data_IF_202531947591
#
_entry.id   IF_202531947591
#
_cell.length_a   1.000
_cell.length_b   1.000
_cell.length_c   1.000
_cell.angle_alpha   90.00
_cell.angle_beta   90.00
_cell.angle_gamma   90.00
#
_symmetry.space_group_name_H-M   'P 1'
#
loop_
_entity.id
_entity.type
_entity.pdbx_description
1 polymer ?
#
# COMPACT_ATOMS: atom_id res chain seq x y z
N UNK A 1 -1.38 -25.67 12.67
CA UNK A 1 -1.73 -24.19 12.30
C UNK A 1 -1.73 -24.51 10.55
N UNK A 2 -2.65 -23.52 9.70
CA UNK A 2 -3.03 -24.37 8.47
C UNK A 2 -1.39 -23.84 8.24
N UNK A 3 -0.93 -24.73 7.40
CA UNK A 3 0.62 -24.06 6.41
C UNK A 3 -0.66 -23.95 5.00
N UNK A 4 -0.16 -22.74 4.73
CA UNK A 4 -0.39 -22.08 3.38
C UNK A 4 0.95 -22.26 2.37
N UNK A 5 0.50 -22.61 0.58
CA UNK A 5 1.96 -22.51 0.09
C UNK A 5 2.28 -21.05 -0.14
N UNK A 6 3.71 -20.95 0.08
CA UNK A 6 4.52 -19.46 -0.31
C UNK A 6 4.65 -19.51 -1.30
N UNK A 7 4.49 -18.63 -1.97
CA UNK A 7 4.84 -18.07 -3.42
C UNK A 7 6.36 -17.12 -3.11
N UNK A 8 5.80 -16.23 -2.99
CA UNK A 8 6.74 -14.86 -3.04
C UNK A 8 7.29 -14.61 -1.61
N UNK A 9 7.73 -15.08 -0.88
CA UNK A 9 8.07 -15.25 0.56
C UNK A 9 9.18 -17.07 0.98
N UNK A 10 8.76 -17.38 -0.51
CA UNK A 10 8.94 -19.28 0.14
C UNK A 10 10.99 -19.74 -0.46
N UNK A 11 11.34 -18.26 -1.42
CA UNK A 11 12.67 -18.57 -1.40
C UNK A 11 13.72 -18.04 -0.17
N UNK A 12 12.90 -16.71 0.73
CA UNK A 12 13.85 -16.28 1.89
C UNK A 12 13.82 -17.21 3.18
N UNK A 13 12.76 -18.22 2.97
CA UNK A 13 12.87 -19.49 3.69
C UNK A 13 13.80 -20.21 3.81
N UNK A 14 14.13 -20.77 2.46
CA UNK A 14 15.55 -21.00 2.17
C UNK A 14 16.80 -21.36 3.01
N UNK A 15 17.17 -22.50 3.67
CA UNK A 15 18.45 -21.78 4.52
C UNK A 15 19.48 -21.56 3.72
N UNK A 16 20.50 -20.55 4.17
CA UNK A 16 21.52 -20.09 3.38
C UNK A 16 21.12 -19.46 1.97
N UNK A 17 19.86 -18.99 1.87
CA UNK A 17 19.31 -18.13 0.92
C UNK A 17 19.63 -16.60 1.14
N UNK A 18 20.46 -16.07 0.29
CA UNK A 18 20.64 -14.63 0.57
C UNK A 18 20.10 -13.15 -0.55
N UNK A 19 19.56 -13.72 -1.53
CA UNK A 19 18.84 -13.11 -2.55
C UNK A 19 19.66 -12.58 -3.47
N UNK A 20 21.25 -12.90 -3.72
CA UNK A 20 21.57 -13.16 -4.82
C UNK A 20 21.07 -13.52 -5.90
N UNK A 21 21.96 -13.22 -7.33
CA UNK A 21 21.14 -13.69 -8.68
C UNK A 21 21.52 -15.11 -8.55
N UNK A 22 22.79 -15.82 -7.58
CA UNK A 22 22.90 -17.06 -7.75
C UNK A 22 22.02 -18.04 -7.19
N UNK A 23 21.42 -17.25 -5.91
CA UNK A 23 20.44 -18.11 -5.08
C UNK A 23 18.97 -17.89 -6.20
N UNK A 24 18.82 -16.86 -6.69
CA UNK A 24 17.59 -16.64 -7.28
C UNK A 24 17.16 -17.13 -8.07
N UNK A 25 18.59 -17.46 -8.97
CA UNK A 25 18.83 -18.37 -10.56
C UNK A 25 18.32 -20.27 -9.95
N UNK A 26 18.65 -20.45 -8.97
CA UNK A 26 18.97 -22.05 -8.25
C UNK A 26 17.96 -21.90 -8.15
N UNK A 27 16.64 -21.55 -8.06
CA UNK A 27 15.28 -21.07 -7.44
C UNK A 27 14.32 -21.35 -8.86
N UNK A 28 15.35 -21.48 -9.78
CA UNK A 28 14.71 -21.34 -11.62
C UNK A 28 14.19 -19.84 -11.58
N UNK A 29 15.01 -18.96 -10.97
CA UNK A 29 14.38 -17.41 -11.25
C UNK A 29 15.50 -17.04 -12.88
N UNK A 30 14.90 -15.88 -13.38
CA UNK A 30 14.85 -15.25 -14.90
C UNK A 30 14.37 -16.58 -16.05
N UNK A 31 13.42 -17.43 -15.64
CA UNK A 31 12.54 -18.89 -16.19
C UNK A 31 12.03 -18.25 -17.06
N UNK A 32 10.91 -17.64 -15.99
CA UNK A 32 10.03 -17.06 -16.54
C UNK A 32 10.16 -15.40 -18.38
N UNK A 33 11.22 -15.05 -17.88
CA UNK A 33 11.76 -13.40 -18.65
C UNK A 33 12.09 -14.45 -19.81
N UNK A 34 12.73 -15.64 -19.89
CA UNK A 34 13.08 -16.71 -20.67
C UNK A 34 12.27 -16.61 -21.40
N UNK A 35 11.33 -18.05 -20.78
CA UNK A 35 10.12 -18.07 -21.43
C UNK A 35 9.48 -17.28 -22.07
N UNK A 36 9.07 -15.91 -21.49
CA UNK A 36 8.23 -14.86 -22.11
C UNK A 36 8.88 -14.04 -23.73
N UNK A 37 10.50 -14.18 -23.56
CA UNK A 37 11.00 -13.66 -24.45
C UNK A 37 11.47 -14.76 -25.88
N UNK A 38 11.56 -15.58 -26.07
CA UNK A 38 11.16 -17.00 -26.26
C UNK A 38 10.09 -17.46 -27.52
N UNK A 39 8.70 -17.37 -26.56
CA UNK A 39 7.83 -17.75 -26.91
C UNK A 39 6.57 -17.19 -26.70
N UNK A 40 6.38 -15.83 -26.28
CA UNK A 40 5.45 -15.10 -25.93
C UNK A 40 5.29 -13.79 -26.96
N UNK A 41 4.28 -13.39 -27.14
CA UNK A 41 3.95 -12.18 -27.83
C UNK A 41 3.57 -10.98 -26.44
N UNK A 42 3.94 -9.66 -26.44
CA UNK A 42 3.45 -8.95 -25.18
C UNK A 42 1.81 -8.83 -24.89
N UNK A 43 0.63 -9.23 -26.35
CA UNK A 43 -0.47 -9.06 -25.80
C UNK A 43 -0.70 -10.34 -24.89
N UNK A 44 0.23 -11.67 -25.31
CA UNK A 44 -0.43 -13.01 -24.85
C UNK A 44 0.40 -12.49 -23.45
N UNK A 45 1.00 -12.37 -22.88
CA UNK A 45 1.88 -11.91 -21.58
C UNK A 45 0.11 -10.72 -20.48
N UNK A 46 0.08 -10.20 -21.11
CA UNK A 46 -0.94 -8.98 -20.72
C UNK A 46 -2.61 -9.98 -20.31
N UNK A 47 -2.61 -11.09 -21.68
CA UNK A 47 -3.90 -12.06 -21.53
C UNK A 47 -3.99 -13.04 -20.44
N UNK A 48 -2.32 -13.62 -20.15
CA UNK A 48 -1.66 -14.43 -18.88
C UNK A 48 -2.32 -13.55 -17.48
N UNK A 49 -1.67 -12.64 -17.47
CA UNK A 49 -2.20 -11.35 -16.09
C UNK A 49 -3.35 -11.32 -16.13
N UNK A 50 -4.41 -11.06 -17.07
CA UNK A 50 -5.73 -10.41 -16.93
C UNK A 50 -6.71 -11.60 -16.50
N UNK A 51 -6.03 -13.03 -17.30
CA UNK A 51 -6.76 -14.55 -16.35
C UNK A 51 -6.42 -14.82 -15.24
N UNK A 52 -5.08 -13.99 -14.51
CA UNK A 52 -4.78 -14.54 -13.41
C UNK A 52 -5.66 -13.81 -12.09
N UNK A 53 -5.86 -12.54 -13.01
CA UNK A 53 -7.21 -11.99 -11.96
C UNK A 53 -6.09 -11.28 -10.95
N UNK A 54 -4.94 -10.83 -10.90
CA UNK A 54 -4.22 -10.23 -10.13
C UNK A 54 -4.29 -8.46 -10.03
N UNK A 55 -4.84 -8.49 -8.77
CA UNK A 55 -4.85 -6.68 -8.29
C UNK A 55 -3.92 -6.51 -7.70
N UNK A 56 -3.70 -5.46 -8.09
CA UNK A 56 -2.18 -4.41 -7.66
C UNK A 56 -2.64 -4.58 -5.50
N UNK A 57 -1.36 -4.80 -5.60
CA UNK A 57 -0.77 -5.17 -4.02
C UNK A 57 -0.60 -3.92 -3.21
N UNK A 58 -0.78 -2.35 -3.92
CA UNK A 58 -0.24 -1.19 -3.24
C UNK A 58 -1.03 -0.75 -2.63
N UNK A 59 -2.42 -1.02 -2.33
CA UNK A 59 -3.80 -0.63 -1.79
C UNK A 59 -5.18 -0.36 -2.86
N UNK A 60 -5.17 0.31 -3.82
CA UNK A 60 -6.58 0.56 -4.30
C UNK A 60 -6.83 -0.89 -5.06
N UNK A 61 -5.68 -2.09 -5.20
CA UNK A 61 -6.79 -3.22 -5.97
C UNK A 61 -7.29 -3.22 -7.32
N UNK A 62 -6.66 -2.33 -8.10
CA UNK A 62 -7.06 -2.11 -9.64
C UNK A 62 -6.40 -3.53 -10.43
N UNK A 63 -7.17 -4.09 -10.97
CA UNK A 63 -6.65 -5.71 -11.81
C UNK A 63 -5.60 -5.06 -13.05
N UNK A 64 -4.13 -5.86 -12.80
CA UNK A 64 -3.25 -5.53 -13.18
C UNK A 64 -3.43 -5.39 -14.51
N UNK A 65 -3.73 -6.81 -15.48
CA UNK A 65 -3.29 -6.82 -16.47
C UNK A 65 -4.44 -6.18 -17.03
N UNK A 66 -5.32 -5.72 -16.39
CA UNK A 66 -6.15 -4.41 -17.33
C UNK A 66 -6.04 -3.48 -17.35
N UNK A 67 -5.27 -2.74 -16.04
CA UNK A 67 -4.51 -1.65 -16.28
C UNK A 67 -3.17 -1.59 -17.31
N UNK A 68 -2.46 -2.77 -17.62
CA UNK A 68 -1.87 -2.60 -19.25
C UNK A 68 -2.32 -2.80 -20.20
N UNK A 69 -3.29 -2.81 -20.40
CA UNK A 69 -4.26 -3.04 -21.68
C UNK A 69 -4.66 -1.55 -22.50
N UNK A 70 -4.13 -0.76 -20.98
CA UNK A 70 -4.55 0.80 -21.39
C UNK A 70 -3.67 1.46 -21.87
N UNK A 71 -2.45 0.85 -22.04
CA UNK A 71 -0.95 1.59 -22.93
C UNK A 71 -1.32 1.17 -24.25
N UNK A 72 -1.42 2.79 -25.23
CA UNK A 72 -1.81 2.91 -26.55
C UNK A 72 -0.64 1.97 -26.71
N UNK A 73 -0.79 0.92 -28.02
CA UNK A 73 0.13 0.27 -28.75
C UNK A 73 0.95 0.82 -29.77
N UNK A 74 0.41 1.60 -30.34
CA UNK A 74 0.97 2.98 -31.76
C UNK A 74 1.25 4.00 -31.04
N UNK A 75 1.78 4.70 -29.49
CA UNK A 75 2.28 5.51 -29.49
C UNK A 75 4.13 5.72 -29.92
N UNK A 76 4.15 6.95 -30.70
CA UNK A 76 5.43 7.57 -31.29
C UNK A 76 6.33 7.64 -30.05
N UNK A 77 6.20 7.81 -29.59
CA UNK A 77 7.04 8.29 -27.91
C UNK A 77 7.13 7.60 -26.77
N UNK A 78 8.27 7.01 -26.12
CA UNK A 78 8.59 6.16 -25.06
C UNK A 78 7.57 5.62 -24.76
N UNK A 79 7.64 4.69 -23.78
CA UNK A 79 6.51 4.00 -22.60
C UNK A 79 7.31 3.73 -21.29
N UNK A 80 7.00 3.83 -20.63
CA UNK A 80 7.71 3.81 -18.85
C UNK A 80 7.17 2.87 -18.47
N UNK A 81 7.65 1.87 -17.31
CA UNK A 81 6.79 1.32 -16.38
C UNK A 81 7.66 2.11 -15.14
N UNK A 82 6.86 2.41 -14.03
CA UNK A 82 7.33 2.69 -12.48
C UNK A 82 6.88 1.38 -11.35
N UNK A 83 7.75 1.05 -11.01
CA UNK A 83 8.20 0.31 -9.51
C UNK A 83 7.66 1.52 -8.75
N UNK A 84 6.43 1.46 -7.98
CA UNK A 84 6.00 2.50 -6.69
C UNK A 84 6.82 1.32 -5.66
N UNK A 85 7.59 1.66 -5.02
CA UNK A 85 8.67 0.70 -3.83
C UNK A 85 8.12 1.90 -2.32
N UNK A 86 7.55 2.92 -2.61
CA UNK A 86 7.24 3.97 -1.85
C UNK A 86 6.79 3.57 -1.09
N UNK A 87 6.86 2.75 0.07
CA UNK A 87 6.00 1.78 0.93
C UNK A 87 6.55 2.73 2.62
N UNK A 88 4.82 3.21 2.30
CA UNK A 88 4.65 4.63 3.37
C UNK A 88 3.55 4.78 4.59
N UNK A 89 2.91 3.43 3.99
CA UNK A 89 1.25 3.58 4.87
C UNK A 89 1.80 3.01 5.94
N UNK A 90 1.51 3.66 7.83
CA UNK A 90 1.46 3.20 8.61
C UNK A 90 1.19 1.74 9.00
N UNK A 91 1.75 0.84 9.34
CA UNK A 91 1.61 -0.51 9.46
C UNK A 91 2.12 -1.48 8.13
N UNK A 92 2.40 -0.92 7.37
CA UNK A 92 2.88 -1.82 6.23
C UNK A 92 4.51 -2.01 5.73
N UNK A 93 5.00 -2.80 5.62
CA UNK A 93 6.15 -3.67 5.50
C UNK A 93 6.50 -4.55 4.84
N UNK A 94 6.10 -5.26 3.95
CA UNK A 94 6.15 -6.37 3.14
C UNK A 94 6.72 -6.14 2.24
N UNK A 95 7.15 -4.94 1.39
CA UNK A 95 7.80 -4.90 0.36
C UNK A 95 9.03 -4.33 0.34
N UNK A 96 9.70 -3.29 1.51
CA UNK A 96 10.64 -3.36 2.04
C UNK A 96 11.38 -5.00 2.24
N UNK A 97 10.68 -6.10 2.74
CA UNK A 97 11.23 -7.62 2.90
C UNK A 97 11.37 -8.13 1.69
N UNK A 98 10.81 -7.85 0.81
CA UNK A 98 10.58 -8.24 -0.89
C UNK A 98 12.10 -7.91 -1.27
N UNK A 99 11.97 -6.39 -1.60
CA UNK A 99 13.29 -5.42 -1.66
C UNK A 99 14.62 -5.98 -1.03
N UNK A 100 14.80 -6.32 0.27
CA UNK A 100 16.18 -6.03 0.83
C UNK A 100 16.34 -8.10 0.55
N UNK A 101 15.22 -8.78 0.73
CA UNK A 101 15.44 -10.79 0.71
C UNK A 101 15.41 -10.89 -0.36
N UNK A 102 14.62 -10.67 -1.77
CA UNK A 102 14.84 -11.16 -2.68
C UNK A 102 14.54 -10.24 -3.80
N UNK A 103 15.37 -9.39 -4.72
CA UNK A 103 14.96 -8.32 -5.66
C UNK A 103 15.05 -8.73 -6.51
N UNK A 104 15.39 -9.71 -7.12
CA UNK A 104 15.74 -10.53 -8.38
C UNK A 104 14.13 -10.76 -8.58
N UNK A 105 13.05 -11.06 -7.91
CA UNK A 105 11.79 -11.56 -8.06
C UNK A 105 10.95 -10.46 -8.70
N UNK A 106 11.02 -9.18 -8.15
CA UNK A 106 10.18 -7.99 -8.45
C UNK A 106 11.14 -7.82 -9.80
N UNK A 107 12.56 -7.36 -10.20
CA UNK A 107 13.45 -7.40 -11.40
C UNK A 107 12.94 -8.33 -12.03
N UNK A 108 12.56 -9.52 -12.28
CA UNK A 108 12.06 -10.33 -13.11
C UNK A 108 10.73 -10.20 -13.62
N UNK A 109 10.24 -10.05 -12.56
CA UNK A 109 8.76 -8.99 -12.91
C UNK A 109 8.80 -7.82 -13.72
N UNK A 110 9.45 -6.84 -13.14
CA UNK A 110 9.58 -5.48 -14.04
C UNK A 110 10.13 -5.92 -15.31
N UNK A 111 10.91 -6.58 -15.86
CA UNK A 111 11.73 -6.64 -16.72
C UNK A 111 10.38 -7.43 -18.12
N UNK A 112 9.67 -8.33 -17.45
CA UNK A 112 8.35 -9.01 -18.23
C UNK A 112 7.43 -8.10 -18.34
N UNK A 113 6.94 -7.97 -17.32
CA UNK A 113 6.37 -6.17 -17.44
C UNK A 113 6.14 -4.86 -18.53
N UNK A 114 8.24 -4.49 -18.58
CA UNK A 114 8.46 -4.00 -19.58
C UNK A 114 8.25 -4.19 -21.25
N UNK A 115 8.62 -5.79 -21.53
CA UNK A 115 7.97 -6.53 -22.39
C UNK A 115 6.88 -6.57 -22.90
N UNK A 116 5.77 -6.13 -21.80
CA UNK A 116 4.41 -6.67 -22.36
C UNK A 116 3.75 -5.33 -22.84
N UNK A 117 4.32 -4.45 -22.17
CA UNK A 117 3.62 -2.48 -22.29
C UNK A 117 4.74 -1.93 -23.61
N UNK A 118 5.86 -3.00 -23.82
CA UNK A 118 6.02 -1.84 -24.77
C UNK A 118 7.67 -0.98 -24.06
N UNK A 119 7.44 -1.18 -23.12
CA UNK A 119 8.66 -0.14 -22.38
C UNK A 119 9.76 -0.74 -22.43
N UNK A 120 11.00 0.39 -22.96
CA UNK A 120 12.45 0.23 -22.34
C UNK A 120 13.13 0.83 -21.19
N UNK A 121 12.33 1.62 -20.89
CA UNK A 121 13.08 2.66 -19.42
C UNK A 121 11.74 2.20 -18.23
N UNK A 122 12.54 2.14 -17.32
CA UNK A 122 11.79 1.86 -15.78
C UNK A 122 12.56 2.56 -14.80
N UNK A 123 11.78 2.74 -13.76
CA UNK A 123 12.20 3.05 -12.22
C UNK A 123 11.12 2.51 -11.08
N UNK A 124 12.85 1.77 -10.31
CA UNK A 124 12.00 1.88 -9.07
C UNK A 124 11.76 3.02 -7.56
N UNK A 125 11.09 3.67 -8.33
CA UNK A 125 10.83 4.69 -7.06
C UNK A 125 10.97 4.26 -5.31
N UNK A 126 12.04 4.33 -4.68
CA UNK A 126 11.96 3.87 -3.46
C UNK A 126 12.11 4.80 -2.55
N UNK A 127 11.23 4.93 -1.34
CA UNK A 127 11.30 5.95 0.11
C UNK A 127 12.76 6.39 0.30
N UNK A 128 12.55 7.51 0.85
CA UNK A 128 14.14 8.30 1.26
C UNK A 128 14.56 7.43 2.08
N UNK A 129 14.06 6.65 3.22
CA UNK A 129 14.27 6.15 4.17
C UNK A 129 15.14 4.20 4.34
N UNK A 130 14.91 4.05 3.04
CA UNK A 130 14.82 2.61 2.74
C UNK A 130 16.61 2.29 2.25
N UNK A 131 17.38 3.46 2.90
CA UNK A 131 18.53 2.89 1.93
C UNK A 131 19.16 1.91 1.94
N UNK A 132 18.84 0.80 2.82
CA UNK A 132 19.51 -0.27 2.83
C UNK A 132 18.65 -0.99 1.62
N UNK A 133 17.20 -0.69 1.27
CA UNK A 133 16.57 -1.60 0.18
C UNK A 133 17.39 -0.69 -1.07
N UNK A 134 17.70 0.11 -1.07
CA UNK A 134 18.24 1.05 -2.58
C UNK A 134 19.69 0.50 -2.79
N UNK A 135 20.40 -0.08 -1.64
CA UNK A 135 21.79 -0.65 -2.29
C UNK A 135 21.35 -1.73 -2.55
N UNK A 136 20.69 -2.95 -1.96
CA UNK A 136 20.66 -4.04 -2.50
C UNK A 136 19.76 -4.17 -4.01
N UNK A 137 19.14 -3.56 -4.14
CA UNK A 137 18.47 -3.13 -5.58
C UNK A 137 19.40 -2.31 -6.16
N UNK A 138 20.66 -1.35 -6.49
CA UNK A 138 21.70 -1.19 -7.17
C UNK A 138 22.48 -2.38 -7.37
N UNK A 139 22.97 -3.32 -6.33
CA UNK A 139 23.72 -4.56 -6.27
C UNK A 139 22.66 -5.21 -7.97
N UNK A 140 21.99 -5.71 -7.41
CA UNK A 140 20.83 -6.81 -7.62
C UNK A 140 20.48 -5.96 -9.09
N UNK A 141 20.52 -4.99 -9.54
CA UNK A 141 20.55 -4.10 -10.73
C UNK A 141 21.92 -4.72 -11.76
N UNK A 142 23.19 -4.60 -11.13
CA UNK A 142 24.46 -4.89 -11.58
C UNK A 142 24.55 -6.64 -11.66
N UNK A 143 24.20 -7.47 -11.11
CA UNK A 143 24.21 -8.40 -11.22
C UNK A 143 23.37 -9.10 -12.41
N UNK A 144 22.05 -8.66 -12.44
CA UNK A 144 21.33 -8.66 -13.93
C UNK A 144 21.62 -8.13 -15.12
N UNK A 145 22.63 -6.74 -14.99
CA UNK A 145 23.04 -6.03 -16.38
C UNK A 145 24.12 -7.04 -16.57
N UNK A 146 25.03 -7.80 -15.24
CA UNK A 146 26.28 -8.21 -16.07
C UNK A 146 25.98 -9.66 -16.61
N UNK A 147 24.79 -10.35 -16.45
CA UNK A 147 24.06 -11.76 -16.69
C UNK A 147 23.49 -11.75 -17.63
N UNK A 148 22.80 -10.55 -18.36
CA UNK A 148 22.33 -10.28 -19.64
C UNK A 148 20.68 -10.45 -19.17
N UNK A 149 20.52 -10.40 -18.12
CA UNK A 149 18.83 -10.20 -17.82
C UNK A 149 18.29 -9.38 -18.00
N UNK A 150 19.09 -7.53 -18.33
CA UNK A 150 18.93 -6.50 -18.91
C UNK A 150 19.83 -5.88 -19.47
N UNK A 151 19.44 -4.65 -20.08
CA UNK A 151 20.45 -3.99 -21.05
C UNK A 151 20.27 -4.34 -22.60
N UNK A 152 20.73 -4.08 -23.11
CA UNK A 152 20.99 -4.23 -25.07
C UNK A 152 20.26 -5.35 -25.18
N UNK A 153 19.60 -5.86 -25.94
CA UNK A 153 19.48 -7.09 -26.74
C UNK A 153 19.40 -8.24 -26.04
N UNK A 154 18.73 -8.15 -24.88
CA UNK A 154 18.66 -9.29 -24.03
C UNK A 154 18.29 -10.69 -24.61
N UNK A 155 18.88 -11.57 -24.23
CA UNK A 155 18.89 -12.93 -25.25
C UNK A 155 19.08 -12.78 -26.71
N UNK A 156 19.50 -12.14 -27.02
CA UNK A 156 19.41 -11.95 -29.21
C UNK A 156 17.56 -11.20 -29.11
N UNK A 157 16.73 -11.51 -27.85
CA UNK A 157 15.86 -11.36 -28.81
C UNK A 157 15.56 -9.57 -29.75
N UNK A 158 16.43 -8.43 -29.08
CA UNK A 158 16.19 -7.72 -30.25
C UNK A 158 15.81 -6.72 -28.95
N UNK A 159 15.63 -6.84 -27.82
CA UNK A 159 14.93 -6.04 -26.80
C UNK A 159 16.19 -5.47 -25.80
N UNK A 160 15.86 -4.23 -25.67
CA UNK A 160 16.32 -3.17 -24.77
C UNK A 160 15.62 -3.00 -23.22
N UNK A 161 15.98 -3.13 -21.91
CA UNK A 161 15.30 -2.65 -21.15
C UNK A 161 16.57 -2.23 -19.90
N UNK A 162 16.02 -1.31 -19.70
CA UNK A 162 17.58 -0.18 -18.27
C UNK A 162 16.39 0.22 -17.34
N UNK A 163 17.10 -0.26 -15.90
CA UNK A 163 15.71 -0.06 -14.45
C UNK A 163 16.76 1.06 -14.29
N UNK A 164 16.43 1.71 -13.15
CA UNK A 164 16.83 2.55 -12.50
C UNK A 164 16.26 3.00 -10.98
N UNK A 165 17.00 2.78 -10.30
CA UNK A 165 16.66 3.23 -8.85
C UNK A 165 16.51 4.60 -8.58
N UNK A 166 15.43 5.32 -7.87
CA UNK A 166 15.21 6.58 -7.44
C UNK A 166 14.63 6.73 -6.54
N UNK A 167 15.69 7.28 -5.60
CA UNK A 167 15.43 7.71 -4.24
C UNK A 167 14.44 8.75 -3.42
N UNK A 168 13.55 8.50 -3.21
CA UNK A 168 12.90 9.56 -3.08
C UNK A 168 12.99 10.49 -2.15
N UNK A 169 12.34 11.33 -1.31
CA UNK A 169 12.69 12.09 0.03
C UNK A 169 11.89 12.09 1.04
N UNK A 170 11.04 10.81 0.89
CA UNK A 170 10.48 10.76 2.03
C UNK A 170 9.13 11.50 2.46
N UNK A 171 8.29 11.30 1.41
CA UNK A 171 7.02 12.49 1.27
C UNK A 171 5.96 10.82 1.13
N UNK A 172 5.04 10.66 2.36
CA UNK A 172 3.72 9.76 2.00
C UNK A 172 3.31 9.75 0.75
N UNK A 173 2.91 11.04 0.28
CA UNK A 173 2.01 11.75 -0.49
C UNK A 173 2.59 10.78 -2.13
N UNK A 174 4.17 10.76 -2.42
CA UNK A 174 4.84 10.22 -3.26
C UNK A 174 4.38 8.84 -3.57
N UNK A 175 3.30 8.16 -2.57
CA UNK A 175 2.72 6.27 -2.63
C UNK A 175 1.50 6.88 -3.98
N UNK A 176 1.20 7.76 -3.83
CA UNK A 176 0.01 7.74 -5.01
C UNK A 176 0.83 8.76 -6.51
N UNK A 177 0.30 7.47 -7.59
CA UNK A 177 0.91 7.31 -8.88
C UNK A 177 1.32 8.44 -9.82
N UNK A 178 0.45 9.88 -9.16
CA UNK A 178 0.91 10.66 -9.70
C UNK A 178 1.41 11.76 -9.31
N UNK A 179 1.92 11.81 -7.84
CA UNK A 179 2.69 12.54 -7.04
C UNK A 179 3.97 12.18 -7.13
N UNK A 180 4.00 10.56 -7.26
CA UNK A 180 5.44 9.93 -7.71
C UNK A 180 6.09 10.43 -9.00
N UNK A 181 4.94 10.44 -10.25
CA UNK A 181 5.47 10.62 -11.63
C UNK A 181 6.12 12.47 -11.42
N UNK A 182 5.50 13.22 -10.75
CA UNK A 182 5.70 14.80 -10.67
C UNK A 182 7.24 14.83 -9.63
N UNK A 183 7.64 13.96 -8.57
CA UNK A 183 9.04 13.65 -8.08
C UNK A 183 10.11 13.27 -9.34
N UNK A 184 9.34 11.79 -10.05
CA UNK A 184 10.61 11.75 -10.92
C UNK A 184 10.87 12.38 -11.72
N UNK A 185 9.57 13.72 -12.46
CA UNK A 185 10.00 15.12 -12.91
C UNK A 185 10.93 15.86 -12.36
N UNK A 186 11.61 15.91 -11.01
CA UNK A 186 12.46 16.47 -10.54
C UNK A 186 11.10 18.00 -10.42
N UNK A 187 9.46 17.77 -9.78
CA UNK A 187 9.42 18.58 -9.21
C UNK A 187 8.33 18.27 -7.70
N UNK A 188 8.26 18.83 -7.26
CA UNK A 188 7.14 18.55 -5.82
C UNK A 188 6.24 17.80 -6.25
N UNK A 189 6.38 16.59 -5.06
CA UNK A 189 5.27 15.48 -5.18
C UNK A 189 3.99 15.98 -4.93
N UNK A 190 3.27 16.20 -5.92
CA UNK A 190 1.95 17.04 -5.43
C UNK A 190 0.92 15.92 -7.09
N UNK A 191 -0.31 15.04 -6.73
CA UNK A 191 -1.04 14.70 -7.29
C UNK A 191 -1.46 15.39 -8.49
N UNK A 192 -1.18 15.11 -9.54
CA UNK A 192 -2.30 15.79 -11.11
C UNK A 192 -3.55 15.74 -10.67
N UNK A 193 -4.77 16.65 -11.51
CA UNK A 193 -5.75 16.02 -11.43
C UNK A 193 -6.18 14.51 -12.54
N UNK A 194 -6.54 13.96 -12.28
CA UNK A 194 -6.95 12.66 -13.34
C UNK A 194 -8.66 13.01 -14.07
N UNK A 195 -8.81 12.80 -15.41
CA UNK A 195 -8.55 12.47 -16.49
C UNK A 195 -7.27 13.87 -17.11
N UNK A 196 -6.20 13.50 -17.17
CA UNK A 196 -5.97 12.26 -18.25
C UNK A 196 -5.03 10.97 -17.03
N UNK A 197 -5.51 10.08 -17.19
CA UNK A 197 -4.37 8.86 -16.99
C UNK A 197 -3.30 8.66 -17.36
N UNK A 198 -2.26 8.16 -16.15
CA UNK A 198 -0.63 7.60 -16.35
C UNK A 198 -0.61 6.88 -17.46
N UNK A 199 -1.53 6.28 -17.44
CA UNK A 199 -1.28 5.23 -18.87
C UNK A 199 -1.30 5.89 -20.19
N UNK A 200 -2.16 7.17 -20.32
CA UNK A 200 -1.81 7.58 -21.34
C UNK A 200 -0.90 9.04 -21.45
N UNK A 201 -1.42 9.73 -20.48
CA UNK A 201 -0.14 10.71 -19.85
C UNK A 201 0.45 11.06 -18.61
N UNK A 202 1.65 10.33 -18.66
CA UNK A 202 2.33 9.64 -17.18
C UNK A 202 3.54 10.05 -17.19
N UNK A 203 5.04 9.65 -16.87
CA UNK A 203 5.84 10.34 -16.94
C UNK A 203 6.26 10.85 -18.41
N UNK A 204 6.87 12.31 -17.92
CA UNK A 204 7.26 13.20 -19.10
C UNK A 204 6.15 13.29 -20.57
N UNK A 205 4.73 13.11 -19.71
CA UNK A 205 3.72 12.94 -20.52
C UNK A 205 3.77 11.89 -21.31
N UNK A 206 4.34 10.29 -21.10
CA UNK A 206 4.40 9.87 -22.03
C UNK A 206 3.65 8.44 -21.18
N UNK A 207 2.59 7.06 -22.04
CA UNK A 207 2.55 6.10 -21.35
C UNK A 207 3.11 5.78 -20.66
N UNK A 208 2.75 5.73 -19.23
CA UNK A 208 3.11 5.05 -18.39
C UNK A 208 2.38 3.99 -16.81
N UNK A 209 2.78 2.83 -17.08
CA UNK A 209 2.40 1.98 -15.97
C UNK A 209 3.18 2.30 -14.57
N UNK A 210 2.24 2.56 -13.56
CA UNK A 210 2.51 2.64 -12.44
C UNK A 210 1.94 1.11 -11.51
N UNK A 211 3.10 0.13 -10.91
CA UNK A 211 2.69 -0.86 -9.76
C UNK A 211 3.26 -1.25 -8.81
N UNK A 212 2.65 -1.41 -7.57
CA UNK A 212 3.51 -1.83 -6.74
C UNK A 212 4.54 -2.83 -7.00
N UNK A 213 5.47 -3.19 -6.50
CA UNK A 213 6.41 -3.85 -5.46
C UNK A 213 5.94 -5.62 -5.62
N UNK A 214 5.26 -5.83 -4.55
CA UNK A 214 4.13 -6.89 -4.47
C UNK A 214 3.72 -7.57 -5.52
N UNK A 215 3.19 -6.57 -6.56
CA UNK A 215 2.47 -6.95 -7.51
C UNK A 215 3.44 -7.63 -8.76
N UNK A 216 4.46 -6.74 -8.43
CA UNK A 216 5.76 -6.98 -9.58
C UNK A 216 5.82 -8.29 -9.52
N UNK A 217 6.93 -8.75 -7.98
CA UNK A 217 7.04 -10.28 -7.81
C UNK A 217 6.00 -11.59 -7.64
N UNK A 218 4.93 -11.14 -8.49
CA UNK A 218 4.08 -11.77 -8.59
C UNK A 218 4.05 -12.41 -9.86
N UNK A 219 4.47 -11.37 -10.96
CA UNK A 219 4.44 -12.13 -12.43
C UNK A 219 5.46 -12.94 -12.80
N UNK A 220 6.95 -13.22 -12.50
CA UNK A 220 7.40 -14.43 -12.57
C UNK A 220 6.64 -15.98 -12.10
N UNK A 221 5.93 -15.89 -11.12
CA UNK A 221 5.37 -17.14 -10.76
C UNK A 221 3.65 -17.34 -11.77
N UNK A 222 3.01 -15.93 -12.17
CA UNK A 222 1.78 -16.36 -12.90
C UNK A 222 2.66 -16.63 -14.36
N UNK A 223 3.47 -16.30 -14.86
CA UNK A 223 4.07 -16.79 -15.73
C UNK A 223 4.54 -18.07 -16.15
N UNK A 224 5.30 -18.16 -15.01
CA UNK A 224 5.99 -19.64 -15.42
C UNK A 224 4.80 -20.69 -14.54
N UNK A 225 3.67 -20.85 -14.02
CA UNK A 225 2.49 -21.73 -13.74
C UNK A 225 1.08 -21.40 -13.82
N UNK A 226 1.32 -20.43 -14.67
CA UNK A 226 -0.20 -20.13 -15.77
C UNK A 226 -1.45 -19.15 -14.96
N UNK A 227 -1.88 -18.10 -15.30
CA UNK A 227 -2.80 -17.66 -15.12
C UNK A 227 -3.65 -17.83 -14.51
N UNK A 228 -4.36 -19.34 -14.96
CA UNK A 228 -5.68 -19.85 -14.38
C UNK A 228 -5.28 -20.62 -12.76
N UNK A 229 -3.83 -20.95 -12.99
CA UNK A 229 -3.55 -21.52 -11.53
C UNK A 229 -3.56 -20.37 -10.16
N UNK A 230 -2.74 -19.37 -10.82
CA UNK A 230 -3.19 -18.30 -10.18
C UNK A 230 -4.64 -18.02 -9.32
N UNK A 231 -5.31 -17.74 -10.16
CA UNK A 231 -6.42 -17.42 -10.43
C UNK A 231 -7.86 -18.57 -9.57
N UNK A 232 -6.75 -19.60 -9.47
CA UNK A 232 -7.50 -20.96 -8.32
C UNK A 232 -7.38 -20.61 -7.41
N UNK A 233 -6.39 -19.47 -6.42
CA UNK A 233 -5.88 -19.38 -5.12
C UNK A 233 -6.60 -18.43 -4.46
N UNK A 234 -7.02 -18.19 -3.43
CA UNK A 234 -7.82 -17.37 -3.11
C UNK A 234 -9.43 -17.20 -2.96
N UNK A 235 -9.84 -16.11 -2.91
CA UNK A 235 -11.29 -15.89 -3.01
C UNK A 235 -11.64 -15.22 -4.46
N UNK A 236 -11.54 -16.70 -5.09
CA UNK A 236 -11.80 -16.68 -6.69
C UNK A 236 -13.74 -15.58 -6.95
N UNK A 237 -14.35 -15.58 -7.93
CA UNK A 237 -13.04 -14.61 -9.23
C UNK A 237 -12.45 -13.37 -8.93
N UNK A 238 -12.78 -12.37 -8.01
CA UNK A 238 -12.60 -11.22 -7.69
C UNK A 238 -10.77 -11.12 -7.03
N UNK A 239 -10.84 -11.71 -5.82
CA UNK A 239 -9.22 -11.41 -5.27
C UNK A 239 -8.89 -12.99 -5.08
N UNK A 240 -7.95 -13.06 -6.19
CA UNK A 240 -6.95 -14.04 -6.43
C UNK A 240 -5.52 -14.19 -6.26
N UNK A 241 -4.90 -15.23 -5.74
CA UNK A 241 -3.77 -15.39 -5.62
C UNK A 241 -3.52 -15.06 -4.06
N UNK A 242 -2.27 -15.33 -3.32
CA UNK A 242 -1.89 -14.90 -2.33
C UNK A 242 -1.86 -13.42 -2.33
N UNK A 243 -1.25 -12.89 -0.79
CA UNK A 243 -0.66 -11.98 -0.81
C UNK A 243 -0.02 -11.64 0.74
N UNK A 244 1.05 -10.75 1.03
CA UNK A 244 1.54 -10.66 2.23
C UNK A 244 0.83 -9.85 2.90
N UNK A 245 0.66 -10.13 3.78
CA UNK A 245 0.02 -9.06 4.89
C UNK A 245 0.81 -8.93 6.44
N UNK A 246 0.54 -7.35 6.92
CA UNK A 246 1.57 -7.43 7.35
C UNK A 246 0.83 -7.15 8.74
N UNK A 247 1.21 -7.96 9.80
CA UNK A 247 0.26 -7.70 11.02
C UNK A 247 1.10 -7.14 12.35
N UNK A 248 1.10 -6.13 13.17
CA UNK A 248 1.26 -5.76 13.89
C UNK A 248 0.66 -5.13 15.02
N UNK A 249 1.24 -4.06 15.94
CA UNK A 249 0.70 -3.64 17.16
C UNK A 249 0.65 -4.96 18.68
N UNK A 250 -0.62 -4.83 19.08
CA UNK A 250 -0.79 -5.80 20.30
C UNK A 250 -1.23 -7.01 20.10
N UNK A 251 0.04 -7.68 19.11
CA UNK A 251 -0.15 -9.14 18.64
C UNK A 251 0.82 -9.96 19.02
N UNK A 252 1.39 -11.30 19.99
CA UNK A 252 2.74 -11.90 20.09
C UNK A 252 3.39 -12.59 19.20
N UNK A 253 3.00 -12.28 18.53
CA UNK A 253 4.10 -12.88 16.69
C UNK A 253 3.82 -11.59 15.43
N UNK A 254 4.39 -10.79 15.85
CA UNK A 254 4.50 -9.80 15.04
C UNK A 254 4.88 -9.91 13.30
N UNK A 255 4.69 -9.70 12.77
CA UNK A 255 5.53 -9.97 11.06
C UNK A 255 5.00 -10.02 9.85
N UNK A 256 5.31 -10.40 8.88
CA UNK A 256 4.78 -10.45 7.38
C UNK A 256 4.53 -11.72 7.17
N UNK A 257 2.80 -11.90 6.82
CA UNK A 257 2.41 -13.58 6.64
C UNK A 257 2.36 -13.61 5.21
N UNK A 258 2.75 -14.48 4.41
CA UNK A 258 1.83 -14.80 2.78
C UNK A 258 0.79 -15.65 2.97
N UNK A 259 -0.34 -15.18 2.38
CA UNK A 259 -1.35 -16.43 2.68
C UNK A 259 -2.30 -16.35 1.49
N UNK A 260 -3.25 -17.14 1.18
CA UNK A 260 -4.34 -16.97 0.05
C UNK A 260 -4.88 -15.67 0.73
N UNK A 261 -5.49 -15.25 -0.45
CA UNK A 261 -7.24 -14.33 -0.12
C UNK A 261 -7.81 -14.68 0.47
N UNK A 262 -8.42 -14.25 1.49
CA UNK A 262 -9.62 -14.63 1.64
C UNK A 262 -9.93 -15.58 3.06
N UNK A 263 -8.96 -16.16 3.71
CA UNK A 263 -8.67 -16.28 5.24
C UNK A 263 -9.16 -14.97 6.00
N UNK A 264 -9.44 -15.52 7.24
CA UNK A 264 -10.28 -14.53 8.61
C UNK A 264 -9.20 -13.63 9.26
N UNK A 265 -9.51 -12.68 9.26
CA UNK A 265 -8.78 -11.77 10.45
C UNK A 265 -8.18 -12.70 11.80
N UNK A 266 -9.60 -13.49 12.33
CA UNK A 266 -9.24 -14.46 13.67
C UNK A 266 -7.87 -15.27 12.96
N UNK A 267 -7.73 -16.05 11.94
CA UNK A 267 -7.14 -16.86 11.17
C UNK A 267 -5.50 -15.96 11.86
N UNK A 268 -5.97 -15.13 10.88
CA UNK A 268 -4.04 -14.09 10.73
C UNK A 268 -3.62 -13.53 12.13
N UNK A 269 -4.36 -12.89 13.09
CA UNK A 269 -4.39 -12.67 14.46
C UNK A 269 -4.18 -13.67 15.39
N UNK A 270 -4.84 -14.82 15.31
CA UNK A 270 -4.88 -15.42 16.76
C UNK A 270 -4.12 -17.19 16.27
N UNK A 271 -4.20 -17.26 15.08
CA UNK A 271 -3.33 -18.75 14.14
C UNK A 271 -2.42 -18.55 14.04
N UNK A 272 -1.82 -17.53 12.94
CA UNK A 272 -0.22 -17.06 12.85
C UNK A 272 0.01 -16.37 13.63
N UNK A 273 -0.76 -15.27 13.76
CA UNK A 273 -0.03 -13.62 15.30
C UNK A 273 -0.07 -14.28 16.47
N UNK A 274 -0.50 -15.77 16.66
CA UNK A 274 -0.52 -16.17 18.12
C UNK A 274 -1.28 -15.30 19.58
N UNK A 275 -2.34 -14.62 18.99
CA UNK A 275 -3.23 -13.89 19.47
C UNK A 275 -2.85 -12.50 19.89
N UNK A 276 -3.60 -12.31 21.11
CA UNK A 276 -3.09 -10.69 22.09
C UNK A 276 -1.63 -11.23 22.70
N UNK A 277 -0.79 -9.84 22.91
CA UNK A 277 0.07 -10.18 23.64
C UNK A 277 0.24 -10.14 25.34
N UNK A 278 -0.92 -9.53 25.46
CA UNK A 278 -1.20 -10.06 26.54
C UNK A 278 -2.85 -10.81 27.32
N UNK A 279 -3.10 -10.56 28.26
CA UNK A 279 -3.70 -11.46 28.73
C UNK A 279 -5.61 -10.43 28.51
N UNK A 280 -5.23 -9.19 27.92
CA UNK A 280 -6.32 -8.43 27.35
C UNK A 280 -7.13 -9.06 26.05
N UNK A 281 -8.04 -8.80 25.99
CA UNK A 281 -8.80 -9.11 24.43
C UNK A 281 -8.98 -8.02 23.77
N UNK A 282 -9.19 -8.33 22.64
CA UNK A 282 -8.85 -7.55 21.17
C UNK A 282 -9.95 -6.14 21.55
N UNK A 283 -9.81 -5.31 21.09
CA UNK A 283 -10.53 -3.74 21.27
C UNK A 283 -10.75 -3.44 19.74
N UNK A 284 -9.44 -3.71 18.89
CA UNK A 284 -10.23 -3.03 17.79
C UNK A 284 -8.36 -3.09 16.65
N UNK A 285 -8.75 -3.34 15.52
CA UNK A 285 -7.75 -3.40 14.32
C UNK A 285 -8.17 -2.51 13.41
N UNK A 286 -7.16 -2.35 12.77
CA UNK A 286 -7.23 -1.67 11.17
C UNK A 286 -6.55 -2.29 10.47
N UNK A 287 -7.58 -3.07 9.09
CA UNK A 287 -7.34 -4.05 8.90
C UNK A 287 -6.35 -3.87 7.08
N UNK A 288 -5.93 -2.50 6.93
CA UNK A 288 -5.40 -2.41 5.34
C UNK A 288 -4.44 -0.98 5.44
N UNK A 289 -3.87 -1.04 6.64
CA UNK A 289 -3.15 -0.11 7.11
C UNK A 289 -3.60 1.51 7.27
N UNK A 290 -2.95 2.52 7.82
CA UNK A 290 -3.47 3.83 8.44
C UNK A 290 -4.81 4.43 7.86
N UNK A 291 -5.09 4.00 6.69
CA UNK A 291 -6.18 4.92 5.72
C UNK A 291 -6.56 4.13 6.02
N UNK A 292 -7.44 2.95 6.37
CA UNK A 292 -8.36 1.95 6.08
C UNK A 292 -9.19 2.10 7.70
N UNK A 293 -10.48 2.38 7.76
CA UNK A 293 -11.21 2.24 9.07
C UNK A 293 -11.28 1.44 9.78
N UNK A 294 -11.40 1.78 10.76
CA UNK A 294 -11.08 0.32 12.31
C UNK A 294 -12.39 -0.32 12.33
N UNK A 295 -11.61 -1.43 12.52
CA UNK A 295 -12.79 -2.53 12.91
C UNK A 295 -13.17 -3.00 14.60
N UNK A 296 -13.86 -3.73 14.49
CA UNK A 296 -13.99 -4.41 16.07
C UNK A 296 -13.70 -5.66 16.30
N UNK A 297 -14.00 -6.45 17.26
CA UNK A 297 -14.14 -7.70 17.04
C UNK A 297 -15.06 -8.89 16.60
N UNK A 298 -16.57 -7.79 16.32
CA UNK A 298 -17.25 -8.41 15.17
C UNK A 298 -17.07 -8.64 14.22
N UNK A 299 -16.07 -8.26 13.59
CA UNK A 299 -15.77 -8.58 11.92
C UNK A 299 -13.93 -9.61 12.17
N UNK A 300 -13.89 -10.28 13.00
CA UNK A 300 -12.73 -11.16 13.36
C UNK A 300 -13.03 -12.39 12.13
N UNK A 301 -14.78 -12.99 11.90
CA UNK A 301 -14.62 -13.88 11.05
C UNK A 301 -15.16 -12.73 9.36
N UNK A 302 -14.37 -11.90 9.45
CA UNK A 302 -14.49 -10.92 8.18
C UNK A 302 -13.93 -11.89 7.29
N UNK A 303 -13.61 -11.92 5.88
CA UNK A 303 -12.60 -12.60 4.68
C UNK A 303 -11.53 -11.53 4.64
N UNK A 304 -10.32 -11.64 4.80
CA UNK A 304 -9.69 -10.75 4.13
C UNK A 304 -9.23 -10.72 2.35
N UNK A 305 -10.17 -10.25 2.34
CA UNK A 305 -10.57 -10.24 0.53
C UNK A 305 -10.99 -8.34 0.35
N UNK A 306 -11.04 -8.19 -1.01
CA UNK A 306 -11.58 -6.87 -1.24
C UNK A 306 -12.65 -6.53 -1.15
N UNK A 307 -13.75 -7.70 -1.29
CA UNK A 307 -14.99 -7.08 -1.34
C UNK A 307 -15.65 -7.43 -0.02
N UNK A 308 -15.30 -8.49 1.04
CA UNK A 308 -15.72 -8.66 2.66
C UNK A 308 -15.18 -7.76 3.33
N UNK A 309 -14.39 -7.02 2.77
CA UNK A 309 -13.54 -6.29 4.05
C UNK A 309 -14.63 -4.54 3.42
N UNK A 310 -14.20 -4.61 2.31
CA UNK A 310 -15.07 -3.25 1.53
C UNK A 310 -16.79 -3.36 2.33
N UNK A 311 -17.63 -4.75 2.47
CA UNK A 311 -18.92 -5.04 2.75
C UNK A 311 -18.72 -4.76 4.03
N UNK A 312 -17.57 -4.74 5.12
CA UNK A 312 -17.85 -5.05 6.77
C UNK A 312 -17.47 -2.85 6.55
N UNK A 313 -17.62 -1.69 5.68
CA UNK A 313 -17.23 -0.68 6.04
C UNK A 313 -15.83 -0.32 6.46
N UNK A 314 -14.82 -1.11 5.96
CA UNK A 314 -13.26 -0.48 5.87
C UNK A 314 -12.87 -0.82 4.34
N UNK A 315 -11.34 -1.15 4.30
CA UNK A 315 -10.77 -1.28 3.23
C UNK A 315 -9.46 -2.56 3.52
N UNK A 316 -9.36 -3.30 2.56
CA UNK A 316 -7.74 -4.61 2.32
C UNK A 316 -7.27 -3.55 2.35
N UNK A 317 -6.84 -2.66 1.46
CA UNK A 317 -5.99 -1.09 1.78
C UNK A 317 -4.53 -1.80 1.25
N UNK A 318 -3.44 -1.67 1.37
CA UNK A 318 -2.33 -1.93 1.73
C UNK A 318 -1.99 -3.82 2.56
N UNK A 319 -2.84 -4.36 3.29
CA UNK A 319 -2.54 -5.07 3.62
C UNK A 319 -1.98 -5.13 5.34
N UNK A 320 -1.84 -3.72 5.61
CA UNK A 320 -0.90 -3.58 7.25
C UNK A 320 -2.39 -3.89 8.44
N UNK A 321 -2.33 -4.67 8.95
CA UNK A 321 -3.13 -5.13 9.60
C UNK A 321 -2.34 -4.78 11.83
N UNK A 322 -3.08 -3.59 11.88
CA UNK A 322 -2.62 -3.14 13.12
C UNK A 322 -3.63 -3.50 14.12
N UNK A 323 -3.29 -4.67 15.33
CA UNK A 323 -3.95 -5.01 16.41
C UNK A 323 -3.86 -4.05 17.81
N UNK A 324 -5.46 -4.07 18.48
CA UNK A 324 -5.01 -2.97 19.46
C UNK A 324 -5.75 -3.83 20.60
N UNK A 325 -5.52 -4.01 22.18
CA UNK A 325 -5.63 -4.67 22.98
C UNK A 325 -6.90 -3.49 23.99
N UNK A 326 -7.43 -4.06 24.71
CA UNK A 326 -8.80 -3.43 25.89
C UNK A 326 -7.58 -2.30 26.64
N UNK A 327 -7.75 -1.42 27.17
CA UNK A 327 -7.06 -0.35 27.54
C UNK A 327 -6.51 0.98 26.30
N UNK A 328 -6.55 0.60 24.86
CA UNK A 328 -5.92 1.54 24.14
C UNK A 328 -7.24 2.74 24.11
N UNK A 329 -6.83 3.79 24.20
CA UNK A 329 -7.84 5.18 23.62
C UNK A 329 -7.62 4.85 22.56
N UNK A 330 -9.00 5.45 22.05
CA UNK A 330 -9.01 5.28 20.49
C UNK A 330 -9.29 6.59 19.83
N UNK A 331 -9.50 8.07 21.30
CA UNK A 331 -9.39 9.16 20.93
C UNK A 331 -7.79 9.45 20.48
N UNK A 332 -6.74 8.97 21.83
CA UNK A 332 -5.93 8.78 21.27
C UNK A 332 -4.91 7.83 20.08
N UNK A 333 -5.67 7.26 19.30
CA UNK A 333 -5.22 6.27 18.24
C UNK A 333 -5.62 6.89 16.86
N UNK A 334 -7.07 7.60 16.86
CA UNK A 334 -7.18 8.28 15.67
C UNK A 334 -6.44 10.16 16.35
N UNK A 335 -6.15 10.65 17.33
CA UNK A 335 -5.24 11.39 17.06
C UNK A 335 -3.45 11.41 16.49
N UNK A 336 -3.15 9.99 16.85
CA UNK A 336 -2.16 9.85 16.31
C UNK A 336 -2.20 9.73 14.75
N UNK A 337 -3.27 9.50 14.20
CA UNK A 337 -3.45 8.92 12.66
C UNK A 337 -2.82 10.43 11.95
N UNK A 338 -3.82 10.93 12.46
CA UNK A 338 -4.37 12.44 12.16
C UNK A 338 -3.14 13.24 11.99
N UNK A 339 -2.43 13.24 13.31
CA UNK A 339 -1.07 13.98 13.00
C UNK A 339 -0.30 13.45 11.68
N UNK A 340 -0.42 12.20 11.68
CA UNK A 340 0.78 11.72 10.48
C UNK A 340 -0.05 12.46 9.03
N UNK A 341 -1.08 11.99 8.96
CA UNK A 341 -2.19 12.57 7.73
C UNK A 341 -2.46 14.20 7.75
N UNK A 342 -1.83 14.90 8.87
CA UNK A 342 -2.15 16.15 8.13
C UNK A 342 -0.56 16.68 8.47
N UNK A 343 0.85 16.42 8.45
CA UNK A 343 2.42 16.25 8.33
C UNK A 343 2.43 15.72 6.83
N UNK A 344 1.24 14.66 6.21
CA UNK A 344 1.91 14.41 5.14
C UNK A 344 1.04 14.97 4.01
N UNK A 345 0.29 15.92 4.22
CA UNK A 345 -0.44 16.54 2.94
C UNK A 345 0.11 17.51 2.33
N UNK A 346 -0.45 17.13 1.26
CA UNK A 346 0.83 18.14 0.55
C UNK A 346 0.27 19.34 0.13
N UNK A 347 -0.17 19.51 0.67
CA UNK A 347 -1.09 21.23 0.94
C UNK A 347 -1.61 21.68 -0.81
N UNK A 348 -1.88 20.98 -1.25
CA UNK A 348 -2.28 21.21 -3.03
C UNK A 348 -3.83 21.83 -2.90
N UNK A 349 -4.87 21.36 -1.94
CA UNK A 349 -6.26 21.29 -1.67
C UNK A 349 -6.26 21.92 -0.06
N UNK A 350 -7.28 22.93 -0.51
CA UNK A 350 -7.91 23.68 0.89
C UNK A 350 -8.53 23.03 1.49
N UNK A 351 -9.28 21.70 1.24
CA UNK A 351 -10.29 20.84 2.18
C UNK A 351 -9.25 19.65 2.94
N UNK A 352 -8.21 19.65 2.14
CA UNK A 352 -7.31 18.76 2.82
C UNK A 352 -6.03 19.25 3.36
N UNK A 353 -5.80 20.69 3.39
CA UNK A 353 -4.44 21.48 4.22
C UNK A 353 -4.74 21.81 5.01
N UNK A 354 -5.99 22.58 4.93
CA UNK A 354 -6.85 23.15 6.31
C UNK A 354 -7.09 22.37 6.93
N UNK A 355 -8.70 21.03 6.92
CA UNK A 355 -9.51 20.11 7.18
C UNK A 355 -8.18 19.29 7.88
N UNK A 356 -6.93 18.83 7.43
CA UNK A 356 -6.42 18.00 8.47
C UNK A 356 -5.88 18.66 9.73
N UNK A 357 -5.19 19.82 9.86
CA UNK A 357 -5.43 20.90 10.75
C UNK A 357 -6.28 21.25 11.63
N UNK A 358 -7.21 21.21 11.42
CA UNK A 358 -8.46 21.71 11.93
C UNK A 358 -8.90 20.60 12.89
N UNK A 359 -8.93 19.11 11.76
CA UNK A 359 -9.12 18.01 12.71
C UNK A 359 -8.26 17.42 13.96
N UNK A 360 -6.62 18.06 13.42
CA UNK A 360 -5.51 17.49 14.67
C UNK A 360 -5.87 18.53 15.25
N UNK A 361 -6.19 19.60 15.74
CA UNK A 361 -6.01 20.90 16.83
C UNK A 361 -7.63 20.20 17.97
N UNK A 362 -8.62 19.83 17.04
CA UNK A 362 -9.31 19.34 17.80
C UNK A 362 -9.49 18.30 18.42
N UNK A 363 -8.94 17.18 18.00
CA UNK A 363 -8.86 15.85 18.77
C UNK A 363 -8.08 16.06 19.29
N UNK A 364 -6.65 17.04 19.65
CA UNK A 364 -5.88 17.51 20.48
C UNK A 364 -6.25 18.30 21.61
N UNK A 365 -7.51 18.90 21.77
CA UNK A 365 -8.18 19.79 22.66
C UNK A 365 -8.93 18.56 23.24
N UNK A 366 -9.75 17.81 22.76
CA UNK A 366 -10.22 16.71 23.57
C UNK A 366 -9.37 15.62 24.19
N UNK A 367 -8.29 15.18 24.07
CA UNK A 367 -6.87 14.54 23.91
C UNK A 367 -6.54 15.19 25.57
N UNK A 368 -6.10 16.44 25.57
CA UNK A 368 -5.74 17.41 26.91
C UNK A 368 -6.44 17.57 27.40
N UNK A 369 -7.74 17.13 27.60
CA UNK A 369 -8.92 17.60 28.89
C UNK A 369 -9.25 18.55 28.56
N UNK A 370 -9.13 19.85 27.17
CA UNK A 370 -9.96 21.18 27.23
C UNK A 370 -11.17 20.94 26.52
N UNK A 371 -11.74 19.79 25.70
CA UNK A 371 -12.56 19.30 24.96
C UNK A 371 -14.10 20.24 25.12
N UNK A 372 -14.52 20.87 24.21
CA UNK A 372 -15.92 21.33 24.38
C UNK A 372 -17.28 20.25 23.82
N UNK A 373 -18.35 20.70 24.75
CA UNK A 373 -19.56 19.64 23.63
C UNK A 373 -19.66 20.05 22.36
N UNK A 374 -19.23 20.85 21.49
CA UNK A 374 -19.30 20.70 20.22
C UNK A 374 -18.19 20.65 19.40
N UNK A 375 -17.57 19.97 19.87
CA UNK A 375 -15.94 19.42 19.71
C UNK A 375 -16.55 17.97 18.39
N UNK A 376 -16.94 17.31 19.24
CA UNK A 376 -17.50 16.53 18.24
C UNK A 376 -18.49 16.43 16.81
N UNK A 377 -19.02 17.58 17.03
CA UNK A 377 -19.93 17.83 15.79
C UNK A 377 -19.16 18.80 15.18
N UNK A 378 -18.05 19.17 15.49
CA UNK A 378 -16.98 19.93 14.70
C UNK A 378 -16.37 19.43 13.99
N UNK A 379 -15.68 17.56 14.45
CA UNK A 379 -15.07 16.50 14.04
C UNK A 379 -16.33 15.77 13.02
N UNK A 380 -17.44 15.64 13.25
CA UNK A 380 -18.16 14.98 12.40
C UNK A 380 -18.59 16.23 10.80
N UNK A 381 -18.82 17.57 11.36
CA UNK A 381 -18.83 18.72 9.58
C UNK A 381 -17.66 18.47 8.99
N UNK A 382 -16.70 18.23 9.35
CA UNK A 382 -15.04 18.63 8.86
C UNK A 382 -14.68 16.87 8.59
N UNK A 383 -15.07 16.05 8.42
CA UNK A 383 -15.01 14.92 8.20
C UNK A 383 -15.72 14.45 7.09
N UNK A 384 -17.66 14.91 7.02
CA UNK A 384 -18.24 14.98 6.11
C UNK A 384 -18.19 16.35 5.08
N UNK A 385 -17.21 16.48 4.99
CA UNK A 385 -16.82 18.17 4.31
C UNK A 385 -15.43 17.88 3.29
N UNK A 386 -14.33 16.79 3.82
CA UNK A 386 -12.90 16.91 2.91
C UNK A 386 -13.62 15.85 1.84
N UNK A 387 -14.07 14.69 2.45
CA UNK A 387 -14.22 13.36 1.19
C UNK A 387 -14.64 14.09 -0.17
N UNK A 388 -14.21 13.61 -1.50
CA UNK A 388 -15.03 13.90 -2.53
C UNK A 388 -14.59 15.14 -3.17
N UNK A 389 -14.02 16.21 -2.22
CA UNK A 389 -13.90 17.79 -2.42
C UNK A 389 -12.38 18.11 -2.30
N UNK A 390 -11.22 16.78 -2.82
CA UNK A 390 -9.72 16.78 -3.14
C UNK A 390 -9.17 16.32 -4.30
N UNK A 391 -7.97 16.60 -4.51
CA UNK A 391 -7.75 16.07 -6.34
C UNK A 391 -7.26 14.68 -6.17
N UNK A 392 -7.14 14.15 -4.93
CA UNK A 392 -6.50 12.51 -4.77
C UNK A 392 -7.39 12.37 -3.54
N UNK A 393 -7.37 10.74 -3.01
CA UNK A 393 -8.15 9.88 -2.30
C UNK A 393 -7.26 10.19 -1.05
N UNK A 394 -5.93 10.58 -0.85
CA UNK A 394 -5.64 11.08 0.49
C UNK A 394 -6.16 11.82 1.57
N UNK A 395 -7.58 12.91 1.18
CA UNK A 395 -8.69 13.35 1.87
C UNK A 395 -9.48 12.75 2.47
N UNK A 396 -9.67 11.51 1.77
CA UNK A 396 -10.55 10.60 1.56
C UNK A 396 -10.57 9.38 2.82
N UNK A 397 -9.05 9.11 2.58
CA UNK A 397 -8.31 8.36 3.79
C UNK A 397 -8.34 9.36 4.84
N UNK A 398 -8.02 10.59 5.22
CA UNK A 398 -6.73 10.87 6.24
C UNK A 398 -8.43 10.88 7.13
N UNK A 399 -9.43 11.15 6.74
CA UNK A 399 -10.88 11.50 7.68
C UNK A 399 -11.05 10.21 8.16
N UNK A 400 -10.47 8.92 7.49
CA UNK A 400 -11.47 7.26 8.27
C UNK A 400 -11.15 6.82 9.72
N UNK A 401 -9.84 7.42 10.35
CA UNK A 401 -9.74 6.75 11.77
C UNK A 401 -10.91 7.55 12.43
N UNK A 402 -11.43 9.04 12.12
CA UNK A 402 -11.82 9.74 12.61
C UNK A 402 -13.31 9.25 12.46
N UNK A 403 -13.77 9.04 11.46
CA UNK A 403 -14.92 8.20 11.10
C UNK A 403 -15.39 7.35 11.85
N UNK A 404 -14.35 6.36 11.77
CA UNK A 404 -14.68 5.24 12.36
C UNK A 404 -14.59 4.80 13.91
N UNK A 405 -13.30 5.65 14.75
CA UNK A 405 -13.53 5.82 16.17
C UNK A 405 -14.37 6.71 16.79
N UNK A 406 -15.13 7.89 15.96
CA UNK A 406 -16.49 7.80 16.62
C UNK A 406 -17.35 7.30 15.98
N UNK A 407 -17.82 6.37 15.53
CA UNK A 407 -18.73 5.34 15.15
C UNK A 407 -18.50 4.60 16.11
N UNK A 408 -17.59 3.50 16.62
CA UNK A 408 -17.38 2.47 17.15
C UNK A 408 -16.80 2.64 18.67
N UNK A 409 -16.93 4.16 18.88
CA UNK A 409 -16.01 4.76 20.23
C UNK A 409 -16.62 6.00 21.06
N UNK A 410 -17.39 6.32 20.23
CA UNK A 410 -17.99 7.93 20.38
C UNK A 410 -17.96 8.57 21.97
N UNK A 411 -18.18 7.29 23.20
CA UNK A 411 -18.09 7.23 24.83
C UNK A 411 -16.77 7.57 24.82
N UNK A 412 -15.88 7.45 24.52
CA UNK A 412 -14.73 7.74 25.07
C UNK A 412 -14.19 9.47 24.59
N UNK A 413 -14.47 9.64 23.71
CA UNK A 413 -14.86 11.20 23.10
C UNK A 413 -15.45 11.89 24.42
N UNK A 414 -16.48 11.39 24.44
CA UNK A 414 -17.50 12.01 25.64
C UNK A 414 -16.83 12.39 26.73
N UNK A 415 -16.31 10.96 27.41
CA UNK A 415 -16.34 11.24 28.49
C UNK A 415 -14.49 11.83 28.84
N UNK A 416 -13.42 12.15 27.64
CA UNK A 416 -12.93 13.06 27.93
C UNK A 416 -13.32 14.34 27.77
N UNK A 417 -14.47 14.86 27.58
CA UNK A 417 -15.00 16.21 26.96
C UNK A 417 -15.64 16.29 28.49
N UNK A 418 -16.29 15.18 28.68
CA UNK A 418 -17.06 15.54 30.12
C UNK A 418 -16.24 15.87 31.59
N UNK A 419 -14.97 14.99 31.28
CA UNK A 419 -13.82 15.50 32.20
C UNK A 419 -13.33 16.55 32.38
N UNK A 420 -13.02 17.37 31.05
CA UNK A 420 -12.33 19.26 30.70
C UNK A 420 -13.54 19.80 31.27
N UNK A 421 -14.77 19.55 31.37
CA UNK A 421 -15.85 20.40 31.83
C UNK A 421 -15.50 20.52 33.70
N UNK A 422 -15.72 19.11 34.13
CA UNK A 422 -15.70 18.96 35.29
C UNK A 422 -13.98 19.20 36.20
N UNK A 423 -12.80 19.40 35.15
CA UNK A 423 -12.00 19.96 35.65
C UNK A 423 -11.38 21.48 35.65
N UNK A 424 -12.04 22.17 34.44
CA UNK A 424 -11.96 23.16 33.75
C UNK A 424 -12.45 24.15 35.18
N UNK A 425 -12.15 25.26 36.08
CA UNK A 425 -12.30 26.21 36.99
C UNK A 425 -13.72 26.87 36.12
N UNK A 426 -14.94 26.83 36.46
CA UNK A 426 -16.12 28.02 35.55
C UNK A 426 -15.68 29.05 35.68
N UNK A 427 -15.02 29.59 34.53
CA UNK A 427 -14.46 30.87 34.26
C UNK A 427 -15.36 31.84 34.23
N UNK A 428 -15.00 32.99 35.01
CA UNK A 428 -15.46 34.24 34.92
C UNK A 428 -15.19 34.28 33.36
N UNK A 429 -16.85 34.88 33.00
CA UNK A 429 -17.21 35.59 32.13
C UNK A 429 -16.50 36.38 31.45
N UNK A 430 -15.97 36.32 30.15
CA UNK A 430 -15.13 36.91 29.69
C UNK A 430 -15.77 38.10 29.06
N UNK A 431 -15.19 38.88 29.37
CA UNK A 431 -15.84 40.53 28.96
C UNK A 431 -16.37 40.53 27.99
N UNK A 432 -17.36 40.46 27.29
CA UNK A 432 -17.98 40.95 26.03
C UNK A 432 -17.64 42.30 25.82
N UNK A 433 -16.07 42.08 24.82
CA UNK A 433 -16.16 43.57 24.02
C UNK A 433 -17.20 44.63 23.73
N UNK A 434 -18.10 45.04 23.86
CA UNK A 434 -19.21 45.98 23.04
C UNK A 434 -18.30 46.53 22.09
N UNK A 435 -18.27 46.66 20.93
CA UNK A 435 -18.00 48.11 19.81
C UNK A 435 -18.80 49.15 19.78
#
# INVERSE_FOLDING_TARGET
>A
MATYEKILLKNMEQPGYNGSLADYEGTGGYRALRTVLKDMQPDQVIEVVKKSGLRGRGGAGFPTGVKWGFIPKNHPGPKYLCCNADESEPGTFKDRQLMERDPHQMLEGMAITCFAIGAQTAYIYIRGEFRLGAKILEQALQEAYAAGYLGDNIFGSGLTINIYVHLGAGAYICGEETALLESLEGKRGMPRFKPPFPATHGLYQNPTVVNNVETMANIPHIINRGGEWFASIGSPPKSCGTRVFCLSGHVKRPGNYETPMGITFRELIYDLGGGMRSDKPLKAFIPGGASAPFLTPDHLDVKMDFESVALAGSMLGSGGVTVMEEGTNMVWAALRLMEFFYHESCGKCTPCREGTSWLVQTLQRIWNKRGRPEDIGVLDELCRNIPGRTVCAFGDAAVSPIVSTLHHWRGEYEALIREAQETMPRNKEIPVFTH
#
